data_IF_473686286942
#
_entry.id   IF_473686286942
#
_cell.length_a   1.000
_cell.length_b   1.000
_cell.length_c   1.000
_cell.angle_alpha   90.00
_cell.angle_beta   90.00
_cell.angle_gamma   90.00
#
_symmetry.space_group_name_H-M   'P 1'
#
loop_
_entity.id
_entity.type
_entity.pdbx_description
1 polymer ?
#
# COMPACT_ATOMS: atom_id res chain seq x y z
N UNK A 1 13.57 -1.18 12.72
CA UNK A 1 12.83 -1.69 12.19
C UNK A 1 12.58 -2.08 11.00
N UNK A 2 11.99 -3.38 10.59
CA UNK A 2 11.88 -3.93 9.21
C UNK A 2 10.22 -4.04 8.45
N UNK A 3 10.79 -3.26 6.82
CA UNK A 3 9.32 -3.33 5.90
C UNK A 3 9.51 -4.56 5.38
N UNK A 4 8.48 -5.88 4.86
CA UNK A 4 8.19 -6.64 4.23
C UNK A 4 7.21 -6.10 2.60
N UNK A 5 7.95 -5.69 1.98
CA UNK A 5 7.37 -5.60 0.92
C UNK A 5 6.69 -6.81 -0.10
N UNK A 6 5.29 -7.39 -0.23
CA UNK A 6 5.23 -8.74 -0.77
C UNK A 6 4.53 -8.31 -1.97
N UNK A 7 5.42 -8.64 -2.89
CA UNK A 7 5.07 -8.89 -4.56
C UNK A 7 4.43 -10.27 -4.79
N UNK A 8 3.40 -9.99 -4.84
CA UNK A 8 2.54 -11.49 -5.28
C UNK A 8 2.06 -11.31 -6.87
N UNK A 9 1.81 -11.96 -7.18
CA UNK A 9 1.18 -12.96 -8.62
C UNK A 9 -0.26 -13.46 -8.42
N UNK A 10 -1.20 -12.39 -8.36
CA UNK A 10 -2.51 -12.55 -7.69
C UNK A 10 -3.38 -13.48 -8.58
N UNK A 11 -3.70 -14.76 -7.82
CA UNK A 11 -4.82 -15.78 -8.57
C UNK A 11 -6.08 -14.39 -8.58
N UNK A 12 -6.40 -14.27 -9.60
CA UNK A 12 -8.08 -13.82 -10.44
C UNK A 12 -8.81 -14.48 -9.73
N UNK A 13 -9.64 -13.40 -8.83
CA UNK A 13 -10.77 -13.69 -7.86
C UNK A 13 -10.79 -14.77 -7.54
N UNK A 14 -9.68 -15.09 -6.57
CA UNK A 14 -9.68 -16.23 -5.98
C UNK A 14 -9.10 -16.06 -4.58
N UNK A 15 -9.69 -15.72 -3.55
CA UNK A 15 -9.88 -14.97 -2.22
C UNK A 15 -8.75 -16.27 -1.37
N UNK A 16 -9.37 -17.52 -1.39
CA UNK A 16 -8.53 -18.30 -0.88
C UNK A 16 -7.45 -18.53 -1.29
N UNK A 17 -6.89 -18.84 -2.53
CA UNK A 17 -5.14 -19.00 -3.26
C UNK A 17 -4.54 -17.85 -2.45
N UNK A 18 -5.01 -16.75 -2.89
CA UNK A 18 -3.86 -15.77 -2.42
C UNK A 18 -4.22 -15.67 -0.85
N UNK A 19 -4.99 -15.52 -0.24
CA UNK A 19 -4.71 -15.47 1.13
C UNK A 19 -3.46 -16.71 1.85
N UNK A 20 -3.47 -18.25 0.77
CA UNK A 20 -3.00 -19.06 0.90
C UNK A 20 -1.20 -18.52 0.84
N UNK A 21 -0.92 -17.87 -0.75
CA UNK A 21 0.44 -17.78 -1.21
C UNK A 21 1.01 -16.57 -0.08
N UNK A 22 -0.01 -15.43 0.12
CA UNK A 22 0.42 -14.13 0.98
C UNK A 22 1.22 -15.21 2.29
N UNK A 23 0.58 -16.37 3.08
CA UNK A 23 0.70 -16.76 4.17
C UNK A 23 1.88 -17.63 4.09
N UNK A 24 2.27 -18.14 2.92
CA UNK A 24 3.51 -19.16 2.72
C UNK A 24 4.43 -18.17 2.67
N UNK A 25 4.71 -16.88 1.54
CA UNK A 25 5.18 -15.76 1.52
C UNK A 25 6.11 -15.05 2.86
N UNK A 26 5.13 -15.44 3.71
CA UNK A 26 5.49 -14.29 5.26
C UNK A 26 5.48 -15.80 6.19
N UNK A 27 5.54 -16.61 6.11
CA UNK A 27 6.18 -17.68 6.85
C UNK A 27 7.72 -17.83 6.52
N UNK A 28 8.03 -18.04 5.13
CA UNK A 28 9.31 -18.27 4.85
C UNK A 28 10.22 -16.73 5.28
N UNK A 29 9.50 -15.76 5.27
CA UNK A 29 10.24 -14.60 5.73
C UNK A 29 10.67 -14.27 7.27
N UNK A 30 9.46 -14.78 8.24
CA UNK A 30 9.63 -14.88 9.13
C UNK A 30 10.27 -13.52 10.10
N UNK A 31 8.99 -12.69 9.89
CA UNK A 31 9.12 -11.53 9.94
C UNK A 31 9.24 -10.93 11.67
N UNK A 32 9.84 -9.61 12.36
CA UNK A 32 10.08 -9.91 13.92
C UNK A 32 9.17 -9.05 14.26
N UNK A 33 8.63 -9.32 15.75
CA UNK A 33 7.29 -8.16 16.30
C UNK A 33 7.41 -6.65 16.08
N UNK A 34 6.61 -5.99 15.56
CA UNK A 34 6.69 -4.55 15.18
C UNK A 34 7.17 -4.00 13.81
N UNK A 35 7.63 -4.65 12.97
CA UNK A 35 7.72 -5.29 11.37
C UNK A 35 6.39 -4.60 10.91
N UNK A 36 6.20 -3.91 10.00
CA UNK A 36 5.53 -4.02 8.59
C UNK A 36 5.48 -4.61 7.43
N UNK A 37 4.05 -4.79 7.07
CA UNK A 37 4.03 -6.65 6.33
C UNK A 37 2.93 -5.74 5.19
N UNK A 38 3.42 -5.57 3.58
CA UNK A 38 2.61 -3.99 2.96
C UNK A 38 2.23 -5.51 2.16
N UNK A 39 1.06 -5.22 1.49
CA UNK A 39 0.27 -6.14 0.40
C UNK A 39 0.10 -5.48 -0.69
N UNK A 40 -0.28 -5.84 -2.18
CA UNK A 40 -0.38 -5.22 -2.97
C UNK A 40 -1.89 -4.69 -2.86
N UNK A 41 -2.80 -3.99 -3.73
CA UNK A 41 -3.83 -3.75 -4.20
C UNK A 41 -4.58 -4.57 -3.93
N UNK A 42 -6.02 -4.79 -3.50
CA UNK A 42 -6.44 -5.86 -3.71
C UNK A 42 -6.19 -6.80 -3.96
N UNK A 43 -5.03 -7.37 -3.35
CA UNK A 43 -4.10 -8.52 -3.12
C UNK A 43 -5.12 -9.96 -3.35
N UNK A 44 -6.61 -9.87 -2.44
CA UNK A 44 -7.08 -10.93 -2.72
C UNK A 44 -7.81 -11.36 -3.87
N UNK A 45 -8.31 -10.65 -4.60
CA UNK A 45 -9.04 -10.32 -6.15
C UNK A 45 -8.03 -10.33 -7.12
N UNK A 46 -7.20 -9.15 -7.24
CA UNK A 46 -6.83 -8.82 -8.46
C UNK A 46 -7.68 -7.36 -8.65
N UNK A 47 -6.93 -6.59 -9.94
CA UNK A 47 -8.18 -5.21 -10.18
C UNK A 47 -9.21 -5.85 -11.17
N UNK A 48 -10.01 -6.44 -10.71
CA UNK A 48 -11.42 -6.71 -11.13
C UNK A 48 -12.95 -5.65 -10.52
N UNK A 49 -13.20 -5.22 -11.62
CA UNK A 49 -14.93 -4.70 -11.75
C UNK A 49 -15.81 -5.39 -11.18
N UNK A 50 -15.53 -6.44 -10.83
CA UNK A 50 -16.41 -7.45 -10.49
C UNK A 50 -16.88 -7.52 -9.02
N UNK A 51 -17.42 -6.57 -8.59
CA UNK A 51 -17.77 -5.66 -7.17
C UNK A 51 -18.25 -7.37 -6.78
N UNK A 52 -19.01 -8.10 -7.04
CA UNK A 52 -19.76 -9.17 -6.40
C UNK A 52 -18.40 -10.44 -6.06
N UNK A 53 -17.68 -10.36 -6.72
CA UNK A 53 -16.05 -11.29 -6.37
C UNK A 53 -15.61 -10.28 -5.34
N UNK A 54 -15.67 -9.35 -5.47
CA UNK A 54 -14.51 -8.26 -4.97
C UNK A 54 -14.59 -7.96 -3.23
N UNK A 55 -15.82 -7.94 -3.01
CA UNK A 55 -16.67 -7.18 -1.70
C UNK A 55 -15.94 -8.06 -0.70
N UNK A 56 -15.67 -7.67 0.30
CA UNK A 56 -16.02 -8.36 1.20
C UNK A 56 -16.78 -8.81 2.50
N UNK A 57 -17.76 -8.96 1.84
CA UNK A 57 -19.09 -9.04 2.58
C UNK A 57 -19.21 -9.51 3.82
N UNK A 58 -18.04 -10.73 3.95
CA UNK A 58 -18.36 -11.61 5.06
C UNK A 58 -17.57 -11.75 6.41
N UNK A 59 -16.14 -10.46 5.86
CA UNK A 59 -15.39 -9.84 6.63
C UNK A 59 -13.95 -11.21 6.47
N UNK A 60 -14.10 -11.65 5.63
CA UNK A 60 -13.46 -12.93 5.56
C UNK A 60 -11.61 -12.14 4.85
N UNK A 61 -11.57 -11.79 4.25
CA UNK A 61 -10.44 -10.90 4.16
C UNK A 61 -9.79 -10.06 5.15
N UNK A 62 -10.69 -9.16 6.01
CA UNK A 62 -10.49 -8.70 7.16
C UNK A 62 -9.63 -9.70 8.24
N UNK A 63 -10.78 -10.71 8.56
CA UNK A 63 -9.77 -11.75 9.46
C UNK A 63 -9.14 -12.61 9.19
N UNK A 64 -8.67 -12.70 7.87
CA UNK A 64 -7.33 -13.00 7.73
C UNK A 64 -6.00 -12.02 7.72
N UNK A 65 -6.17 -10.42 7.50
CA UNK A 65 -5.56 -9.83 8.03
C UNK A 65 -5.37 -9.40 9.56
N UNK A 66 -6.29 -9.46 10.15
CA UNK A 66 -6.09 -9.33 11.63
C UNK A 66 -5.38 -10.82 12.06
N UNK A 67 -5.57 -11.88 11.46
CA UNK A 67 -5.13 -12.82 11.83
C UNK A 67 -3.61 -12.87 11.84
N UNK A 68 -2.93 -12.17 10.89
CA UNK A 68 -2.08 -12.22 9.98
C UNK A 68 -0.84 -11.43 10.80
N UNK A 69 -1.22 -10.20 11.64
CA UNK A 69 -1.36 -9.22 12.51
C UNK A 69 -0.67 -10.02 13.58
N UNK A 70 -2.01 -10.79 14.14
CA UNK A 70 -1.91 -11.20 15.52
C UNK A 70 -0.84 -12.56 15.61
N UNK A 71 -0.74 -13.45 14.67
CA UNK A 71 0.09 -14.32 14.64
C UNK A 71 1.77 -13.84 14.56
N UNK A 72 1.75 -12.70 13.64
CA UNK A 72 3.27 -12.11 13.68
C UNK A 72 3.98 -11.38 14.41
N UNK A 73 2.70 -10.90 15.15
CA UNK A 73 2.81 -9.44 15.67
C UNK A 73 3.74 -8.31 15.49
N UNK A 74 3.17 -8.35 14.05
CA UNK A 74 3.51 -7.06 12.92
C UNK A 74 1.92 -6.29 12.51
N UNK A 75 2.66 -5.15 11.93
CA UNK A 75 1.31 -4.13 11.38
C UNK A 75 1.28 -4.49 9.89
N UNK A 76 0.30 -4.98 9.62
CA UNK A 76 -0.25 -5.23 8.34
C UNK A 76 -0.81 -4.12 7.31
N UNK A 77 -0.22 -3.93 6.02
CA UNK A 77 -0.77 -2.90 5.50
C UNK A 77 -1.50 -4.00 4.35
N UNK A 78 -2.95 -4.18 4.27
CA UNK A 78 -3.37 -5.21 3.32
C UNK A 78 -4.26 -3.85 2.33
N UNK A 79 -5.35 -4.69 1.61
CA UNK A 79 -6.48 -3.85 0.88
C UNK A 79 -7.66 -5.08 0.66
N UNK A 80 -8.39 -4.52 0.48
CA UNK A 80 -9.62 -5.07 0.61
C UNK A 80 -10.64 -4.24 -0.46
N UNK A 81 -11.35 -4.78 -1.11
CA UNK A 81 -12.82 -4.12 -1.68
C UNK A 81 -14.13 -4.12 -0.51
N UNK A 82 -14.67 -3.05 -0.08
CA UNK A 82 -15.52 -2.57 0.74
C UNK A 82 -16.85 -2.28 0.47
N UNK A 83 -17.99 -2.58 1.03
CA UNK A 83 -19.23 -1.59 0.40
C UNK A 83 -18.89 -0.44 0.27
N UNK A 84 -19.32 0.50 -0.28
CA UNK A 84 -19.52 1.98 0.02
C UNK A 84 -20.75 2.48 0.66
N UNK A 85 -21.04 2.96 1.68
CA UNK A 85 -22.41 3.60 1.92
C UNK A 85 -23.75 4.17 1.17
N UNK A 86 -24.42 3.80 1.06
CA UNK A 86 -25.68 4.84 0.60
C UNK A 86 -25.47 4.27 -1.22
N UNK A 87 -24.64 3.42 -1.66
CA UNK A 87 -23.89 3.38 -3.08
C UNK A 87 -24.43 1.59 -3.39
N UNK A 88 -24.35 1.75 -4.78
CA UNK A 88 -24.26 0.18 -4.99
C UNK A 88 -23.16 0.17 -5.29
N UNK A 89 -22.14 0.85 -5.53
CA UNK A 89 -20.44 1.25 -5.84
C UNK A 89 -19.92 0.60 -4.66
N UNK A 90 -18.36 -0.50 -4.69
CA UNK A 90 -17.51 -0.72 -3.83
C UNK A 90 -16.80 0.63 -3.26
N UNK A 91 -15.68 0.70 -2.64
CA UNK A 91 -14.73 1.14 -2.07
C UNK A 91 -13.28 0.26 -2.03
N UNK A 92 -12.52 0.76 -2.59
CA UNK A 92 -11.26 0.27 -2.66
C UNK A 92 -10.54 0.78 -1.58
N UNK A 93 -10.22 0.22 -0.90
CA UNK A 93 -9.56 0.50 0.83
C UNK A 93 -8.35 -0.28 1.50
N UNK A 94 -7.20 0.40 1.21
CA UNK A 94 -6.23 0.16 2.08
C UNK A 94 -6.84 -0.17 4.00
N UNK A 95 -6.52 -1.32 3.85
CA UNK A 95 -7.04 -1.33 5.62
C UNK A 95 -5.82 -2.00 6.60
N UNK A 96 -5.48 -1.58 7.08
CA UNK A 96 -4.33 -1.20 8.53
C UNK A 96 -4.94 -2.42 9.33
N UNK A 97 -4.35 -3.15 10.07
CA UNK A 97 -3.86 -4.12 10.74
C UNK A 97 -3.00 -4.11 11.81
N UNK A 98 -3.88 -3.90 13.10
CA UNK A 98 -1.92 -4.14 14.07
C UNK A 98 -2.41 -5.54 15.31
N UNK A 99 -1.55 -5.78 15.89
CA UNK A 99 -1.78 -7.27 16.77
C UNK A 99 -2.34 -6.72 17.78
N UNK A 100 -3.45 -7.12 18.03
CA UNK A 100 -4.74 -7.28 19.28
C UNK A 100 -5.66 -6.13 18.86
N UNK A 101 -5.86 -5.57 17.70
CA UNK A 101 -6.55 -4.26 17.72
C UNK A 101 -7.70 -4.50 17.93
N UNK A 102 -8.76 -3.27 18.77
CA UNK A 102 -9.86 -2.80 19.64
C UNK A 102 -10.10 -1.54 19.01
N UNK A 103 -10.78 -1.64 18.31
CA UNK A 103 -11.75 -2.21 17.53
C UNK A 103 -10.63 -2.73 16.19
N UNK A 104 -10.82 -3.35 15.32
CA UNK A 104 -10.36 -4.34 14.04
C UNK A 104 -11.29 -3.39 12.93
N UNK A 105 -10.70 -3.08 11.39
CA UNK A 105 -8.97 -2.36 11.25
C UNK A 105 -8.76 -1.20 12.09
N UNK A 106 -7.09 -1.31 12.65
CA UNK A 106 -7.09 -0.05 13.23
C UNK A 106 -6.70 1.19 12.35
N UNK A 107 -7.08 1.20 11.04
CA UNK A 107 -7.21 1.96 9.91
C UNK A 107 -7.35 1.64 8.74
N UNK A 108 -8.76 2.16 7.88
CA UNK A 108 -9.26 2.20 6.61
C UNK A 108 -8.71 3.67 6.11
N UNK A 109 -8.36 3.16 4.76
CA UNK A 109 -8.17 4.65 4.06
C UNK A 109 -9.04 4.41 2.36
N UNK A 110 -9.96 4.62 1.65
CA UNK A 110 -10.60 4.72 0.99
C UNK A 110 -9.47 5.70 -0.35
N UNK A 111 -9.10 5.05 -1.26
CA UNK A 111 -8.52 5.33 -2.31
C UNK A 111 -9.13 6.58 -2.98
N UNK A 112 -8.85 7.37 -2.90
CA UNK A 112 -9.53 8.80 -3.51
C UNK A 112 -9.29 8.64 -4.70
N UNK A 113 -8.50 8.37 -5.40
CA UNK A 113 -8.71 8.41 -6.79
C UNK A 113 -8.95 7.50 -8.00
N UNK A 114 -10.15 6.91 -7.96
CA UNK A 114 -9.93 5.90 -8.98
C UNK A 114 -9.93 6.09 -10.34
N UNK A 115 -9.71 4.98 -10.56
CA UNK A 115 -8.52 4.78 -12.04
C UNK A 115 -9.57 4.81 -13.17
N UNK A 116 -9.75 6.09 -13.39
CA UNK A 116 -11.08 6.29 -14.27
C UNK A 116 -10.93 5.52 -15.82
N UNK A 117 -9.64 5.91 -16.54
CA UNK A 117 -8.86 4.83 -17.96
C UNK A 117 -9.54 3.64 -17.72
N UNK A 118 -9.13 3.17 -16.36
CA UNK A 118 -9.54 1.34 -16.38
C UNK A 118 -11.25 1.04 -15.70
N UNK A 119 -11.72 2.43 -16.36
CA UNK A 119 -13.10 2.33 -16.03
C UNK A 119 -13.81 1.49 -14.33
N UNK A 120 -12.53 1.84 -13.62
CA UNK A 120 -12.79 2.05 -11.94
C UNK A 120 -13.91 2.42 -11.09
N UNK A 121 -14.43 3.94 -11.73
CA UNK A 121 -15.25 4.68 -11.22
C UNK A 121 -16.51 4.01 -11.97
N UNK A 122 -17.09 2.77 -12.42
CA UNK A 122 -18.17 2.26 -12.72
C UNK A 122 -18.34 1.18 -11.77
N UNK A 123 -17.88 0.64 -11.13
CA UNK A 123 -17.57 -0.32 -9.88
C UNK A 123 -16.94 0.25 -8.65
N UNK A 124 -16.35 1.27 -8.46
CA UNK A 124 -16.18 1.76 -7.06
C UNK A 124 -16.30 3.47 -7.22
N UNK A 125 -16.28 3.87 -6.06
CA UNK A 125 -16.15 5.48 -5.76
C UNK A 125 -15.38 5.38 -4.73
N UNK A 126 -15.13 6.82 -5.37
CA UNK A 126 -13.75 7.37 -4.60
C UNK A 126 -13.82 7.74 -2.66
N UNK A 127 -12.69 7.35 -1.98
CA UNK A 127 -13.19 8.03 -1.24
C UNK A 127 -12.11 9.93 -1.15
N UNK A 128 -12.36 10.28 0.14
CA UNK A 128 -12.61 11.83 0.25
C UNK A 128 -11.44 12.66 1.48
N UNK A 129 -10.97 11.42 2.44
CA UNK A 129 -10.13 12.12 3.24
C UNK A 129 -8.91 10.98 3.72
N UNK A 130 -7.80 11.84 4.19
CA UNK A 130 -6.53 11.30 4.05
C UNK A 130 -6.34 10.88 5.43
N UNK A 131 -6.01 9.62 5.66
CA UNK A 131 -5.66 9.03 6.43
C UNK A 131 -4.13 8.54 7.08
N UNK A 132 -3.99 8.56 8.59
CA UNK A 132 -2.68 8.21 8.81
C UNK A 132 -2.84 7.42 10.00
N UNK A 133 -2.14 6.67 9.85
CA UNK A 133 -1.19 5.17 11.35
C UNK A 133 -0.34 5.24 12.10
N UNK A 134 0.23 5.03 12.86
CA UNK A 134 1.43 4.72 13.52
C UNK A 134 2.30 3.26 13.38
N UNK A 135 3.28 3.54 12.64
CA UNK A 135 4.16 2.18 12.75
C UNK A 135 5.66 2.77 13.31
N UNK A 136 5.59 2.03 14.82
CA UNK A 136 6.82 2.60 15.19
C UNK A 136 6.90 4.06 15.63
N UNK A 137 8.29 4.95 15.51
CA UNK A 137 7.76 6.35 15.65
C UNK A 137 7.40 6.74 14.44
N UNK A 138 7.02 6.09 12.96
CA UNK A 138 6.91 6.59 11.90
C UNK A 138 5.30 6.98 12.42
N UNK A 139 4.76 8.08 11.42
CA UNK A 139 3.35 8.47 10.95
C UNK A 139 3.42 8.07 9.96
N UNK A 140 2.35 7.08 9.31
CA UNK A 140 2.65 6.74 7.68
C UNK A 140 0.91 7.17 7.16
N UNK A 141 1.55 7.85 6.16
CA UNK A 141 -0.07 8.14 5.52
C UNK A 141 -0.40 6.89 4.28
N UNK A 142 -1.62 6.28 4.36
CA UNK A 142 -1.95 4.80 3.22
C UNK A 142 -1.77 6.27 1.74
N UNK A 143 -1.84 5.53 0.65
CA UNK A 143 -2.18 5.52 -0.79
C UNK A 143 -2.32 4.59 -1.38
N UNK A 144 -3.31 4.27 -2.63
CA UNK A 144 -3.71 3.23 -3.21
C UNK A 144 -2.90 3.57 -5.17
N UNK A 145 -2.44 2.45 -5.61
CA UNK A 145 -2.09 2.71 -6.92
C UNK A 145 -1.95 4.08 -7.77
N UNK A 146 -3.61 4.24 -8.18
CA UNK A 146 -3.54 5.75 -8.94
C UNK A 146 -3.21 7.04 -8.21
N UNK A 147 -3.69 6.71 -6.54
CA UNK A 147 -3.19 8.01 -5.79
C UNK A 147 -1.29 8.27 -6.52
N UNK A 148 -0.52 7.59 -6.66
CA UNK A 148 0.34 7.53 -6.96
C UNK A 148 1.14 8.66 -8.01
N UNK A 149 -0.13 9.11 -8.71
CA UNK A 149 -0.07 10.16 -9.93
C UNK A 149 -0.23 11.80 -9.64
N UNK A 150 -0.80 11.55 -8.22
CA UNK A 150 -1.45 13.00 -7.96
C UNK A 150 -0.51 13.10 -6.28
N UNK A 151 0.36 14.66 -6.94
CA UNK A 151 1.25 14.75 -5.84
C UNK A 151 0.54 15.64 -4.75
N UNK A 152 -0.52 16.65 -4.87
CA UNK A 152 -1.50 16.91 -4.20
C UNK A 152 -1.38 16.03 -2.82
N UNK A 153 -1.75 15.08 -3.02
CA UNK A 153 -2.22 13.91 -2.00
C UNK A 153 -0.72 13.74 -0.77
N UNK A 154 0.06 13.49 -1.42
CA UNK A 154 1.02 13.37 -0.93
C UNK A 154 1.62 14.75 -0.10
N UNK A 155 2.14 15.59 -1.17
CA UNK A 155 1.95 17.23 0.07
C UNK A 155 0.79 17.24 1.04
N UNK A 156 -0.38 16.79 1.02
CA UNK A 156 -1.38 17.12 1.99
C UNK A 156 -1.22 16.32 2.85
N UNK A 157 -0.62 15.00 2.81
CA UNK A 157 -0.38 13.91 3.67
C UNK A 157 1.73 14.46 4.70
N UNK A 158 1.72 15.12 4.04
CA UNK A 158 3.10 15.38 5.13
C UNK A 158 2.81 16.88 5.60
N UNK A 159 2.34 17.41 5.21
CA UNK A 159 1.44 18.67 5.85
C UNK A 159 0.94 18.70 7.11
N UNK A 160 0.18 17.53 6.84
CA UNK A 160 -0.56 16.93 7.84
C UNK A 160 0.35 16.09 9.00
N UNK A 161 1.64 15.70 8.90
CA UNK A 161 2.64 15.37 9.42
C UNK A 161 3.35 13.66 9.17
N UNK A 162 2.96 13.18 7.92
CA UNK A 162 3.32 11.94 7.09
C UNK A 162 4.85 11.96 6.86
N UNK A 163 5.73 10.61 7.64
CA UNK A 163 6.92 10.46 7.13
C UNK A 163 7.49 9.58 6.42
N UNK A 164 6.15 8.55 6.23
CA UNK A 164 6.27 7.67 5.35
C UNK A 164 4.94 7.83 4.37
N UNK A 165 5.37 7.05 3.28
CA UNK A 165 4.24 6.97 2.61
C UNK A 165 4.02 5.33 1.98
N UNK A 166 2.68 4.59 2.18
CA UNK A 166 2.81 2.85 2.14
C UNK A 166 1.51 2.93 1.10
N UNK A 167 2.17 1.82 0.38
CA UNK A 167 1.32 2.05 -0.86
C UNK A 167 1.37 0.69 -1.65
N UNK A 168 -0.09 -0.53 -1.78
CA UNK A 168 -0.32 -1.15 -3.05
C UNK A 168 -1.14 -0.70 -4.39
N UNK A 169 -0.68 -1.55 -5.10
CA UNK A 169 -1.32 -1.38 -6.70
C UNK A 169 -1.32 -2.62 -7.20
N UNK A 170 -2.19 -2.97 -8.01
CA UNK A 170 -1.80 -3.50 -9.68
C UNK A 170 -2.07 -2.44 -10.78
N UNK A 171 -0.25 -2.17 -10.47
CA UNK A 171 0.75 -1.36 -11.53
C UNK A 171 0.97 -1.99 -13.14
N UNK A 172 0.03 -1.66 -14.06
CA UNK A 172 0.08 -2.65 -15.35
C UNK A 172 1.77 -2.39 -15.88
N UNK A 173 2.41 -3.44 -16.41
CA UNK A 173 3.93 -3.45 -17.41
C UNK A 173 3.73 -2.21 -18.41
N UNK A 174 2.83 -1.69 -19.27
CA UNK A 174 3.19 -0.40 -20.07
C UNK A 174 3.44 0.65 -19.37
N UNK A 175 3.06 1.07 -17.65
CA UNK A 175 3.57 2.01 -17.38
C UNK A 175 4.56 2.03 -16.38
N UNK A 176 5.35 0.64 -16.06
CA UNK A 176 6.46 0.50 -15.10
C UNK A 176 7.54 1.81 -14.93
N UNK A 177 7.98 2.59 -15.71
CA UNK A 177 8.63 3.58 -15.78
C UNK A 177 8.00 4.70 -14.94
N UNK A 178 6.59 4.71 -15.06
CA UNK A 178 5.73 5.48 -14.47
C UNK A 178 5.97 5.32 -12.69
N UNK A 179 5.77 4.01 -12.69
CA UNK A 179 5.48 3.75 -11.04
C UNK A 179 6.69 3.91 -10.65
N UNK A 180 8.05 3.70 -11.07
CA UNK A 180 9.45 3.56 -11.11
C UNK A 180 9.43 4.70 -10.09
N UNK A 181 9.57 6.27 -11.31
CA UNK A 181 9.47 7.62 -11.51
C UNK A 181 9.19 8.39 -10.43
N UNK A 182 7.66 8.07 -10.19
CA UNK A 182 6.52 8.66 -9.53
C UNK A 182 7.21 8.10 -8.31
N UNK A 183 7.10 7.52 -7.95
CA UNK A 183 7.34 6.46 -6.41
C UNK A 183 8.56 7.51 -5.68
N UNK A 184 9.79 7.32 -6.33
CA UNK A 184 10.96 7.83 -6.15
C UNK A 184 10.61 9.61 -5.80
N UNK A 185 10.06 10.39 -6.83
CA UNK A 185 9.86 11.64 -6.49
C UNK A 185 9.03 11.81 -5.55
N UNK A 186 7.91 11.03 -5.04
CA UNK A 186 7.39 11.23 -3.52
C UNK A 186 7.66 11.00 -2.67
N UNK A 187 9.37 10.28 -2.59
CA UNK A 187 9.95 10.87 -1.82
C UNK A 187 10.60 11.76 -1.99
N UNK A 188 11.58 12.02 -2.57
CA UNK A 188 12.34 13.28 -2.32
C UNK A 188 11.65 14.56 -2.81
N UNK A 189 10.65 14.89 -3.21
CA UNK A 189 9.32 16.12 -3.36
C UNK A 189 8.63 16.20 -1.62
N UNK A 190 8.96 15.17 -1.03
CA UNK A 190 7.99 15.39 0.56
C UNK A 190 9.15 14.66 1.84
N UNK A 191 10.34 14.60 1.48
CA UNK A 191 11.08 14.54 2.16
C UNK A 191 11.02 12.95 2.96
N UNK A 192 10.51 12.00 2.68
CA UNK A 192 9.53 10.88 3.27
C UNK A 192 9.88 9.49 2.70
N UNK A 193 10.02 8.46 3.69
CA UNK A 193 9.96 7.13 3.17
C UNK A 193 8.87 7.27 2.19
N UNK A 194 8.99 6.17 0.70
CA UNK A 194 8.52 5.74 0.29
C UNK A 194 8.25 4.00 0.32
N UNK A 195 7.45 3.20 0.77
CA UNK A 195 7.46 1.92 0.60
C UNK A 195 5.69 1.36 -0.28
N UNK A 196 6.46 0.92 -1.89
CA UNK A 196 5.31 0.66 -2.97
C UNK A 196 5.65 -0.71 -3.76
N UNK A 197 4.23 -1.72 -2.74
CA UNK A 197 3.96 -2.77 -3.28
C UNK A 197 3.24 -2.66 -4.83
N UNK A 198 3.72 -3.40 -5.60
CA UNK A 198 2.93 -3.88 -7.27
C UNK A 198 2.79 -4.96 -7.33
N UNK A 199 1.88 -5.94 -7.04
CA UNK A 199 2.04 -7.38 -7.79
C UNK A 199 2.29 -7.49 -9.54
N UNK A 200 3.33 -8.92 -9.46
CA UNK A 200 3.49 -9.67 -10.17
C UNK A 200 2.42 -10.42 -11.30
N UNK A 201 2.70 -10.92 -12.41
CA UNK A 201 2.04 -11.95 -13.23
C UNK A 201 1.32 -11.46 -14.20
N UNK A 202 0.12 -11.74 -14.28
CA UNK A 202 -1.00 -11.44 -15.00
C UNK A 202 -2.26 -11.74 -14.14
N UNK A 203 -3.47 -10.43 -15.19
CA UNK A 203 -4.31 -10.77 -15.49
C UNK A 203 -5.21 -11.19 -16.14
N UNK A 204 -6.59 -11.53 -16.92
CA UNK A 204 -6.91 -11.51 -17.87
C UNK A 204 -6.87 -10.83 -18.89
N UNK A 205 -6.25 -9.75 -18.37
CA UNK A 205 -6.09 -8.22 -19.35
C UNK A 205 -5.30 -7.83 -19.63
N UNK A 206 -4.18 -8.13 -18.61
CA UNK A 206 -2.65 -6.92 -18.37
C UNK A 206 -1.61 -7.63 -17.79
N UNK A 207 -0.79 -7.76 -18.48
CA UNK A 207 0.74 -8.17 -17.88
C UNK A 207 1.24 -7.06 -16.43
N UNK A 208 1.66 -7.61 -15.56
CA UNK A 208 2.47 -7.09 -14.49
C UNK A 208 4.03 -7.11 -14.53
N UNK A 209 4.88 -5.96 -14.29
CA UNK A 209 6.22 -6.14 -14.29
C UNK A 209 6.56 -6.74 -12.81
N UNK A 210 5.76 -6.20 -11.52
CA UNK A 210 6.35 -6.19 -10.30
C UNK A 210 7.31 -4.66 -10.14
N UNK A 211 8.32 -4.93 -9.45
CA UNK A 211 8.71 -3.90 -9.48
C UNK A 211 8.86 -2.78 -8.00
N UNK A 212 8.30 -3.59 -7.12
CA UNK A 212 8.19 -3.45 -5.19
C UNK A 212 9.69 -3.22 -5.04
N UNK A 213 8.75 -1.70 -4.68
CA UNK A 213 10.40 -0.91 -3.95
C UNK A 213 10.34 0.14 -2.49
N UNK A 214 11.66 0.02 -2.37
CA UNK A 214 11.57 1.04 -0.83
C UNK A 214 12.15 2.01 -0.93
N UNK A 215 12.24 3.27 -0.52
CA UNK A 215 12.94 4.42 -0.86
C UNK A 215 13.22 5.62 0.19
N UNK A 216 14.29 5.59 0.54
CA UNK A 216 14.57 6.80 1.79
C UNK A 216 13.89 8.09 1.61
N UNK A 217 14.38 9.26 2.09
CA UNK A 217 13.72 10.62 2.01
C UNK A 217 14.60 11.23 1.40
N UNK A 218 15.66 10.61 1.26
CA UNK A 218 16.72 11.14 -0.12
C UNK A 218 16.22 10.79 -1.46
N UNK A 219 15.73 9.96 -1.53
CA UNK A 219 15.82 9.34 -3.32
C UNK A 219 16.35 8.28 -3.14
N UNK A 220 16.90 7.78 -2.54
CA UNK A 220 17.84 6.12 -2.58
C UNK A 220 17.11 5.15 -2.86
N UNK A 221 17.08 4.33 -3.09
CA UNK A 221 16.91 3.28 -3.43
C UNK A 221 16.96 2.07 -2.27
N UNK A 222 16.21 1.72 -1.06
CA UNK A 222 17.26 0.70 -0.37
C UNK A 222 16.64 -0.80 -0.80
N UNK A 223 15.94 -1.01 -1.56
CA UNK A 223 15.40 -2.16 -2.40
C UNK A 223 14.43 -2.16 -3.43
N UNK A 224 14.71 -3.22 -4.59
CA UNK A 224 13.69 -2.93 -5.60
C UNK A 224 13.69 -4.65 -6.02
N UNK A 225 12.55 -4.85 -6.20
CA UNK A 225 12.38 -6.81 -6.62
C UNK A 225 11.83 -6.58 -8.38
N UNK A 226 12.61 -7.48 -8.99
CA UNK A 226 12.30 -7.50 -10.51
C UNK A 226 10.69 -8.04 -10.55
N UNK A 227 10.62 -8.84 -11.52
CA UNK A 227 9.22 -9.15 -12.01
C UNK A 227 8.46 -10.55 -11.35
N UNK A 228 9.00 -11.27 -10.93
CA UNK A 228 9.02 -12.48 -9.95
C UNK A 228 8.34 -12.38 -8.70
N UNK A 229 7.49 -12.99 -8.45
CA UNK A 229 6.58 -13.13 -7.22
C UNK A 229 7.83 -13.48 -5.98
N UNK A 230 8.14 -12.44 -4.46
CA UNK A 230 8.36 -12.68 -3.51
C UNK A 230 8.00 -11.52 -2.45
N UNK A 231 9.14 -11.38 -1.77
CA UNK A 231 9.15 -10.35 -1.04
C UNK A 231 10.75 -9.58 -0.15
N UNK A 232 10.11 -7.85 -0.65
CA UNK A 232 11.54 -7.56 -0.30
C UNK A 232 11.65 -6.92 1.11
N UNK A 233 12.30 -7.49 1.58
CA UNK A 233 12.83 -7.17 3.29
C UNK A 233 14.15 -6.29 3.11
N UNK A 234 13.19 -4.20 4.06
CA UNK A 234 14.74 -3.70 3.99
C UNK A 234 14.35 -2.91 5.41
N UNK A 235 15.23 -2.75 5.81
CA UNK A 235 15.95 -2.12 7.22
C UNK A 235 15.34 -0.29 7.11
N UNK A 236 14.34 -0.05 7.77
CA UNK A 236 14.17 1.53 8.08
C UNK A 236 14.48 1.92 9.49
N UNK A 237 15.19 3.15 8.71
CA UNK A 237 15.91 3.97 10.33
C UNK A 237 14.99 5.16 10.21
N UNK A 238 14.62 5.58 11.49
CA UNK A 238 13.65 7.05 11.20
C UNK A 238 14.72 7.88 11.63
N UNK A 239 15.83 8.02 11.85
CA UNK A 239 17.07 8.46 12.28
C UNK A 239 17.60 9.17 10.89
N UNK A 240 17.50 8.67 9.65
CA UNK A 240 17.79 9.20 8.43
C UNK A 240 16.62 10.11 7.89
N UNK A 241 15.41 9.96 7.88
CA UNK A 241 14.32 11.22 8.23
C UNK A 241 14.47 12.77 8.68
N UNK A 242 14.94 12.22 10.19
CA UNK A 242 14.87 13.12 11.36
C UNK A 242 16.00 14.18 10.94
N UNK A 243 17.66 13.73 10.58
CA UNK A 243 18.19 14.48 10.08
C UNK A 243 18.32 15.01 8.59
N UNK A 244 17.60 14.47 7.89
CA UNK A 244 17.89 15.05 6.85
C UNK A 244 16.72 16.14 6.65
N UNK A 245 15.52 16.05 7.43
CA UNK A 245 14.63 17.23 7.82
C UNK A 245 15.00 18.30 8.15
N UNK A 246 16.18 18.21 9.00
CA UNK A 246 16.76 18.71 9.96
C UNK A 246 17.74 19.84 8.90
N UNK A 247 18.47 19.04 7.90
CA UNK A 247 19.57 19.67 7.50
C UNK A 247 19.50 20.03 6.32
N UNK A 248 18.10 19.70 5.28
CA UNK A 248 17.52 20.06 4.59
C UNK A 248 16.10 20.23 4.91
N UNK A 249 15.70 21.57 5.49
CA UNK A 249 14.25 21.80 5.66
C UNK A 249 13.02 22.30 4.61
N UNK A 250 12.95 21.89 3.74
CA UNK A 250 12.57 22.05 2.42
C UNK A 250 10.82 22.40 2.75
N UNK A 251 10.86 21.34 3.51
CA UNK A 251 9.03 21.50 3.43
C UNK A 251 8.68 22.44 4.03
N UNK A 252 9.47 23.50 5.06
CA UNK A 252 9.26 24.75 5.52
C UNK A 252 8.74 25.95 4.27
N UNK A 253 9.58 25.17 2.99
CA UNK A 253 9.17 26.63 2.26
C UNK A 253 7.62 26.08 1.01
N UNK A 254 7.11 25.53 1.55
CA UNK A 254 5.74 25.18 1.47
C UNK A 254 4.72 26.42 0.92
N UNK A 255 4.21 26.88 0.23
CA UNK A 255 3.49 28.05 0.07
C UNK A 255 2.31 28.27 -0.36
N UNK A 256 1.71 27.32 -1.06
CA UNK A 256 0.42 27.35 -2.15
C UNK A 256 -0.44 26.36 -1.42
N UNK A 257 -0.34 25.54 -0.56
CA UNK A 257 -1.32 24.14 0.08
C UNK A 257 -1.21 24.93 1.90
#
# INVERSE_FOLDING_TARGET
MNAHLVQLDIAWEDKQTNHQRVRSLIDETQPKRGDLIVLPELFDVGFTLNTRAAIDHDNATLRFLQSLADETACVIHGSRAVPAPESELALNCATICTPNATPSPACEYHKIHPFSFGRETESYTGGNTLKHYRWGELQVCPAVCYDLRFPELFRLGVKAGAQAFVLGANWPSPRQQHWRTLSIARAIENLSFVLAVNRCGSDPFLPYSGGSIAIDPKGNILGELGDEEGVLSVEIDPSVLHDWRKTFPALQDIKLI
#
